data_IF_723808042024
#
_entry.id   IF_723808042024
#
_cell.length_a   1.000
_cell.length_b   1.000
_cell.length_c   1.000
_cell.angle_alpha   90.00
_cell.angle_beta   90.00
_cell.angle_gamma   90.00
#
_symmetry.space_group_name_H-M   'P 1'
#
loop_
_entity.id
_entity.type
_entity.pdbx_description
1 polymer ?
#
# COMPACT_ATOMS: atom_id res chain seq x y z
N UNK A 1 -13.39 -5.10 -12.14
CA UNK A 1 -12.45 -6.42 -12.54
C UNK A 1 -13.70 -7.44 -12.42
N UNK A 2 -14.02 -8.69 -13.57
CA UNK A 2 -15.08 -9.14 -13.65
C UNK A 2 -14.18 -10.46 -13.68
N UNK A 3 -14.75 -11.49 -12.59
CA UNK A 3 -14.55 -12.77 -12.29
C UNK A 3 -15.43 -13.93 -13.53
N UNK A 4 -15.07 -14.72 -14.67
CA UNK A 4 -15.52 -14.91 -15.48
C UNK A 4 -15.53 -16.62 -14.85
N UNK A 5 -16.73 -17.23 -14.81
CA UNK A 5 -16.54 -18.54 -14.41
C UNK A 5 -17.72 -19.54 -16.03
N UNK A 6 -16.87 -20.34 -15.84
CA UNK A 6 -18.00 -21.29 -17.06
C UNK A 6 -17.42 -23.26 -16.18
N UNK A 7 -18.71 -23.58 -15.69
CA UNK A 7 -18.65 -24.89 -14.74
C UNK A 7 -19.91 -25.78 -15.12
N UNK A 8 -19.82 -26.97 -15.54
CA UNK A 8 -20.79 -27.45 -15.05
C UNK A 8 -21.73 -28.08 -13.61
N UNK A 9 -22.90 -28.26 -13.73
CA UNK A 9 -23.39 -28.37 -12.83
C UNK A 9 -24.18 -29.85 -12.72
N UNK A 10 -24.64 -30.38 -11.50
CA UNK A 10 -25.15 -31.78 -11.32
C UNK A 10 -25.98 -31.34 -10.41
N UNK A 11 -27.29 -31.32 -10.30
CA UNK A 11 -28.08 -31.06 -8.84
C UNK A 11 -28.12 -32.40 -8.17
N UNK A 12 -27.90 -31.80 -6.78
CA UNK A 12 -28.25 -32.92 -5.49
C UNK A 12 -28.32 -31.93 -4.52
N UNK A 13 -29.80 -32.52 -3.97
CA UNK A 13 -30.21 -31.75 -3.21
C UNK A 13 -29.59 -32.58 -1.54
N UNK A 14 -28.85 -31.66 -0.93
CA UNK A 14 -28.58 -32.78 0.29
C UNK A 14 -29.15 -32.12 1.64
N UNK A 15 -29.83 -32.32 2.54
CA UNK A 15 -30.40 -32.04 3.76
C UNK A 15 -29.35 -30.88 4.80
N UNK A 16 -29.73 -29.76 4.86
CA UNK A 16 -29.66 -28.89 6.33
C UNK A 16 -29.36 -29.53 7.52
N UNK A 17 -28.33 -29.75 8.57
CA UNK A 17 -28.15 -30.15 9.69
C UNK A 17 -27.45 -29.00 10.47
N UNK A 18 -28.53 -27.99 11.01
CA UNK A 18 -27.62 -27.08 11.64
C UNK A 18 -27.47 -27.52 13.25
N UNK A 19 -25.96 -27.99 13.63
CA UNK A 19 -25.43 -27.86 14.99
C UNK A 19 -25.29 -25.80 15.36
N UNK A 20 -25.99 -25.74 16.44
CA UNK A 20 -25.92 -24.84 17.36
C UNK A 20 -24.60 -25.06 18.50
N UNK A 21 -23.41 -24.44 18.18
CA UNK A 21 -22.61 -24.54 19.47
C UNK A 21 -22.49 -23.04 20.31
N UNK A 22 -23.39 -22.98 21.20
CA UNK A 22 -23.15 -21.70 22.09
C UNK A 22 -22.04 -21.49 22.77
N UNK A 23 -21.11 -21.47 22.57
CA UNK A 23 -19.82 -21.09 23.40
C UNK A 23 -19.64 -19.18 24.01
N UNK A 24 -20.36 -19.40 24.97
CA UNK A 24 -20.75 -17.85 25.80
C UNK A 24 -19.35 -17.78 25.61
N UNK A 25 -18.62 -16.39 24.89
CA UNK A 25 -17.80 -15.69 25.41
C UNK A 25 -17.83 -14.83 26.69
N UNK A 26 -16.62 -14.76 27.65
CA UNK A 26 -16.75 -13.67 28.32
C UNK A 26 -16.90 -12.53 28.55
N UNK A 27 -17.83 -12.07 28.94
CA UNK A 27 -17.69 -10.29 28.95
C UNK A 27 -16.96 -9.90 30.35
N UNK A 28 -15.79 -9.23 29.52
CA UNK A 28 -15.28 -9.24 30.97
C UNK A 28 -13.94 -7.87 30.27
N UNK A 29 -14.45 -6.59 29.85
CA UNK A 29 -12.88 -5.63 29.87
C UNK A 29 -12.80 -5.38 30.78
N UNK A 30 -11.16 -5.01 30.88
CA UNK A 30 -10.46 -4.45 31.77
C UNK A 30 -10.72 -3.47 32.24
N UNK A 31 -11.10 -2.54 33.24
CA UNK A 31 -11.14 -1.24 33.88
C UNK A 31 -10.33 -0.82 33.64
N UNK A 32 -9.65 -0.07 33.14
CA UNK A 32 -8.26 0.78 32.71
C UNK A 32 -8.78 1.62 34.17
N UNK A 33 -7.79 1.30 35.04
CA UNK A 33 -7.30 1.86 36.17
C UNK A 33 -6.79 3.37 35.94
N UNK A 34 -7.33 4.45 36.18
CA UNK A 34 -6.70 6.04 35.79
C UNK A 34 -5.31 5.75 36.52
N UNK A 35 -4.21 6.15 36.12
CA UNK A 35 -3.34 6.39 36.56
C UNK A 35 -3.25 7.61 37.51
N UNK A 36 -3.46 7.77 38.37
CA UNK A 36 -2.85 8.55 39.44
C UNK A 36 -1.63 8.81 39.11
N UNK A 37 -1.64 10.14 38.91
CA UNK A 37 -0.49 11.28 38.59
C UNK A 37 0.26 11.41 40.15
N UNK A 38 1.49 10.87 40.42
CA UNK A 38 2.49 10.92 41.65
C UNK A 38 2.40 12.59 41.83
N UNK A 39 1.89 12.98 42.64
CA UNK A 39 2.45 14.74 43.31
C UNK A 39 3.78 14.62 43.25
N UNK A 40 4.28 15.23 42.37
CA UNK A 40 5.85 15.56 42.31
C UNK A 40 5.77 16.16 43.49
N UNK A 41 7.23 15.34 44.63
CA UNK A 41 7.58 16.19 45.34
C UNK A 41 8.18 17.49 44.41
N UNK A 42 8.05 18.80 44.90
CA UNK A 42 9.22 20.25 44.68
C UNK A 42 10.25 19.83 44.97
N UNK A 43 11.09 19.24 43.52
CA UNK A 43 11.95 19.82 43.61
C UNK A 43 12.46 21.03 43.75
N UNK A 44 13.44 21.51 44.46
CA UNK A 44 13.38 22.90 44.18
C UNK A 44 14.60 23.33 43.59
N UNK A 45 13.74 23.74 42.65
CA UNK A 45 14.39 24.42 41.30
C UNK A 45 15.50 24.85 41.86
N UNK A 46 16.71 24.75 41.83
CA UNK A 46 18.02 25.18 41.95
C UNK A 46 17.69 26.55 40.78
N UNK A 47 17.64 28.04 41.14
CA UNK A 47 17.64 29.04 40.48
C UNK A 47 18.74 29.26 39.76
N UNK A 48 18.46 28.95 38.62
CA UNK A 48 19.60 28.88 37.42
C UNK A 48 20.34 30.52 37.17
N UNK A 49 21.31 30.57 36.77
CA UNK A 49 21.97 31.92 36.80
C UNK A 49 21.19 32.68 35.90
N UNK A 50 21.23 33.63 36.41
CA UNK A 50 20.22 34.91 35.97
C UNK A 50 20.95 35.58 34.92
N UNK A 51 19.62 35.72 33.93
CA UNK A 51 20.63 36.08 32.78
C UNK A 51 21.41 37.41 33.05
N UNK A 52 21.84 38.60 33.92
CA UNK A 52 22.70 39.43 33.92
C UNK A 52 24.02 38.46 34.54
N UNK A 53 23.91 37.87 35.48
CA UNK A 53 25.02 36.64 35.79
C UNK A 53 25.83 35.76 34.43
N UNK A 54 25.02 35.73 33.56
CA UNK A 54 25.09 35.19 32.44
C UNK A 54 25.78 36.00 31.65
N UNK A 55 24.92 36.86 31.06
CA UNK A 55 25.81 37.99 30.66
C UNK A 55 27.48 38.60 31.04
N UNK A 56 27.27 38.36 32.36
CA UNK A 56 28.84 38.93 32.90
C UNK A 56 29.42 37.97 33.01
N UNK A 57 29.10 37.03 32.92
CA UNK A 57 30.50 35.74 32.55
C UNK A 57 30.81 35.48 31.49
N UNK A 58 30.27 35.55 30.55
CA UNK A 58 30.40 35.42 29.02
C UNK A 58 31.35 36.60 28.50
N UNK A 59 31.08 37.72 29.28
CA UNK A 59 31.59 38.95 29.39
C UNK A 59 33.20 38.63 29.71
N UNK A 60 33.36 38.27 30.51
CA UNK A 60 34.45 38.11 31.53
C UNK A 60 35.73 36.89 31.40
N UNK A 61 34.65 36.26 30.85
CA UNK A 61 35.68 34.77 30.90
C UNK A 61 35.14 34.28 29.29
N UNK A 62 34.64 34.70 28.21
CA UNK A 62 34.33 34.53 26.84
C UNK A 62 35.02 35.81 25.64
N UNK A 63 34.79 36.66 26.18
CA UNK A 63 34.41 37.87 25.11
C UNK A 63 36.46 38.26 24.71
N UNK A 64 37.22 37.71 26.08
CA UNK A 64 38.27 38.04 25.13
C UNK A 64 39.01 37.83 23.91
N UNK A 65 38.35 36.19 23.91
CA UNK A 65 38.96 35.44 22.87
C UNK A 65 37.98 35.36 21.72
N UNK A 66 36.35 35.78 22.01
CA UNK A 66 35.45 35.62 21.25
C UNK A 66 35.12 37.20 21.16
N UNK A 67 35.72 37.98 20.63
CA UNK A 67 35.65 39.22 20.04
C UNK A 67 35.67 39.47 18.88
N UNK A 68 34.82 40.93 18.20
CA UNK A 68 34.84 41.27 17.08
C UNK A 68 36.56 41.08 16.02
N UNK A 69 36.97 41.49 17.53
CA UNK A 69 38.70 41.41 17.18
C UNK A 69 39.10 40.46 16.74
N UNK A 70 39.48 39.61 18.05
CA UNK A 70 39.81 38.31 17.97
C UNK A 70 39.41 36.93 17.39
N UNK A 71 38.09 36.91 17.17
CA UNK A 71 37.17 35.83 16.80
C UNK A 71 38.02 34.44 16.31
N UNK A 72 37.98 34.08 17.82
CA UNK A 72 38.11 32.95 18.12
C UNK A 72 37.28 32.05 17.60
N UNK A 73 37.96 30.86 16.40
CA UNK A 73 36.94 29.74 15.84
C UNK A 73 35.62 30.57 15.02
N UNK A 74 35.99 31.78 14.55
CA UNK A 74 35.32 32.21 13.31
C UNK A 74 33.97 32.95 14.60
N UNK A 75 34.09 32.82 15.78
CA UNK A 75 32.67 33.49 16.97
C UNK A 75 33.03 35.04 17.18
N UNK A 76 32.09 35.48 17.68
CA UNK A 76 32.05 36.73 18.34
C UNK A 76 30.58 36.45 19.50
N UNK A 77 31.28 37.27 21.02
CA UNK A 77 30.32 36.63 21.49
C UNK A 77 30.31 38.35 22.15
N UNK A 78 30.09 39.74 21.22
CA UNK A 78 30.23 40.89 21.86
C UNK A 78 29.27 41.33 22.22
N UNK A 79 28.31 40.93 21.59
CA UNK A 79 26.39 41.11 21.66
C UNK A 79 25.93 39.84 21.91
N UNK A 80 26.62 39.11 23.03
CA UNK A 80 25.72 38.04 23.40
C UNK A 80 24.98 39.03 24.53
N UNK A 81 23.83 38.03 24.38
CA UNK A 81 22.87 38.14 25.69
C UNK A 81 21.93 36.80 25.49
N UNK A 82 21.92 36.53 26.99
CA UNK A 82 21.16 35.34 27.19
C UNK A 82 19.80 35.61 27.34
N UNK A 83 19.09 36.83 27.66
CA UNK A 83 17.81 36.70 27.26
C UNK A 83 17.55 35.96 25.54
N UNK A 84 17.81 36.82 25.11
CA UNK A 84 18.38 36.11 23.41
C UNK A 84 18.60 35.20 22.55
N UNK A 85 19.20 34.15 23.85
CA UNK A 85 19.80 32.94 23.25
C UNK A 85 19.21 31.94 22.31
N UNK A 86 17.85 31.66 22.54
CA UNK A 86 16.85 30.99 21.87
C UNK A 86 16.85 31.74 20.44
N UNK A 87 17.33 33.03 20.15
CA UNK A 87 17.46 33.52 18.71
C UNK A 87 18.51 33.01 17.91
N UNK A 88 19.42 32.66 18.92
CA UNK A 88 21.06 32.06 17.88
C UNK A 88 20.91 30.65 19.06
N UNK A 89 20.34 30.47 18.84
CA UNK A 89 20.20 28.44 19.35
C UNK A 89 21.36 27.71 18.74
N UNK A 90 21.85 27.60 17.42
CA UNK A 90 22.72 27.29 17.09
C UNK A 90 24.27 28.10 17.49
N UNK A 91 24.11 28.62 17.93
CA UNK A 91 25.51 29.04 18.78
C UNK A 91 25.58 28.67 20.56
N UNK A 92 24.40 28.91 20.80
CA UNK A 92 24.14 28.15 21.79
C UNK A 92 24.51 27.24 22.06
N UNK A 93 23.79 26.07 21.50
CA UNK A 93 23.99 24.54 21.30
C UNK A 93 25.67 24.44 20.94
N UNK A 94 26.02 24.75 20.09
CA UNK A 94 27.77 24.89 20.18
C UNK A 94 28.28 25.13 21.52
N UNK A 95 28.22 26.29 22.36
CA UNK A 95 28.67 26.54 23.48
C UNK A 95 28.26 25.54 25.27
N UNK A 96 27.22 24.99 24.81
CA UNK A 96 26.56 23.90 25.55
C UNK A 96 27.73 22.75 24.93
N UNK A 97 27.88 22.52 24.17
CA UNK A 97 28.96 21.32 23.76
C UNK A 97 30.02 21.00 24.57
N UNK A 98 30.74 22.49 23.72
CA UNK A 98 32.10 22.99 24.45
C UNK A 98 32.37 23.23 26.17
N UNK A 99 31.30 23.44 26.84
CA UNK A 99 31.47 23.51 28.25
C UNK A 99 31.28 22.68 28.94
N UNK A 100 30.11 21.78 28.49
CA UNK A 100 30.23 20.13 28.92
C UNK A 100 31.48 19.45 28.62
N UNK A 101 31.92 19.67 27.96
CA UNK A 101 33.26 18.85 27.40
C UNK A 101 34.67 19.59 28.42
N UNK A 102 34.33 21.04 28.93
CA UNK A 102 35.35 21.33 29.35
C UNK A 102 36.64 21.99 28.74
N UNK A 103 36.38 21.77 27.24
CA UNK A 103 37.12 22.27 25.95
C UNK A 103 37.01 24.45 26.28
N UNK A 104 36.10 24.52 26.83
CA UNK A 104 36.28 25.89 27.08
C UNK A 104 36.17 26.82 28.22
N UNK A 105 36.48 27.92 28.83
CA UNK A 105 37.59 28.58 28.46
C UNK A 105 38.94 27.51 27.91
N UNK A 106 40.26 27.55 27.60
CA UNK A 106 40.96 26.86 27.35
C UNK A 106 41.63 26.76 28.69
N UNK A 107 42.39 25.56 28.78
CA UNK A 107 43.57 25.71 30.08
C UNK A 107 44.02 27.03 30.75
N UNK A 108 44.74 27.58 29.70
CA UNK A 108 45.45 28.41 30.44
C UNK A 108 44.77 30.04 30.59
N UNK A 109 43.96 30.00 29.92
CA UNK A 109 42.52 31.34 30.73
C UNK A 109 42.11 30.77 31.67
N UNK A 110 41.89 32.29 32.03
CA UNK A 110 40.80 32.10 33.01
C UNK A 110 39.84 31.76 33.27
N UNK A 111 39.11 30.72 34.16
CA UNK A 111 37.99 30.11 34.17
C UNK A 111 37.50 30.22 35.55
N UNK A 112 35.94 30.11 34.98
CA UNK A 112 35.09 29.93 36.32
C UNK A 112 35.47 28.54 37.46
N UNK A 113 35.01 28.70 38.71
CA UNK A 113 35.12 27.26 39.15
C UNK A 113 33.91 26.58 38.11
N UNK A 114 34.07 25.32 38.71
CA UNK A 114 32.96 24.45 37.72
C UNK A 114 31.61 24.20 38.46
N UNK A 115 31.28 24.34 39.36
CA UNK A 115 30.18 24.70 39.79
C UNK A 115 29.12 26.17 38.99
N UNK A 116 29.80 27.07 39.03
CA UNK A 116 29.73 27.98 38.11
C UNK A 116 29.53 27.74 36.29
N UNK A 117 30.59 26.70 35.88
CA UNK A 117 30.52 26.24 34.41
C UNK A 117 28.87 25.47 34.66
N UNK A 118 29.31 24.46 35.40
CA UNK A 118 28.04 23.73 35.20
C UNK A 118 26.59 24.59 35.74
N UNK A 119 25.65 25.41 36.05
CA UNK A 119 24.76 25.93 35.94
C UNK A 119 24.93 26.96 35.10
N UNK A 120 25.60 26.93 34.02
CA UNK A 120 25.64 28.20 33.47
C UNK A 120 25.22 26.82 31.80
N UNK A 121 25.93 26.30 31.35
CA UNK A 121 25.37 25.19 30.88
C UNK A 121 24.10 24.54 31.09
N UNK A 122 23.66 24.00 31.81
CA UNK A 122 22.35 23.50 32.68
C UNK A 122 21.44 24.77 31.78
N UNK A 123 21.46 26.34 32.67
CA UNK A 123 20.96 27.01 32.28
C UNK A 123 20.35 27.10 30.87
N UNK A 124 21.51 27.18 30.33
CA UNK A 124 21.31 27.48 28.82
C UNK A 124 20.86 26.12 27.95
N UNK A 125 20.95 25.10 28.50
CA UNK A 125 19.98 23.92 27.72
C UNK A 125 18.60 23.78 28.01
N UNK A 126 18.27 24.42 29.44
CA UNK A 126 17.20 24.55 30.18
C UNK A 126 16.35 24.97 29.46
N UNK A 127 16.66 26.26 28.96
CA UNK A 127 16.32 27.79 28.17
C UNK A 127 15.95 27.02 26.80
N UNK A 128 16.63 26.73 25.63
CA UNK A 128 16.90 26.33 24.82
C UNK A 128 15.72 24.80 24.41
N UNK A 129 15.94 24.34 25.30
CA UNK A 129 15.16 22.70 25.43
C UNK A 129 13.95 23.25 25.58
N UNK A 130 12.96 24.31 26.34
CA UNK A 130 11.59 25.12 27.15
C UNK A 130 11.53 25.71 25.83
N UNK A 131 12.35 26.10 24.95
CA UNK A 131 11.59 27.19 23.65
C UNK A 131 11.73 26.16 22.28
N UNK A 132 12.43 24.88 22.34
CA UNK A 132 12.15 24.13 21.60
C UNK A 132 10.89 23.10 21.95
N UNK A 133 10.49 22.83 22.41
CA UNK A 133 9.31 22.40 23.42
C UNK A 133 8.12 23.18 23.02
N UNK A 134 8.13 24.32 22.86
CA UNK A 134 7.31 25.39 22.33
C UNK A 134 7.30 25.56 20.98
N UNK A 135 8.24 25.55 19.90
CA UNK A 135 8.06 25.14 18.62
C UNK A 135 8.80 24.60 18.08
N UNK A 136 8.71 22.78 17.97
CA UNK A 136 9.35 21.97 17.58
C UNK A 136 9.78 22.39 16.08
N UNK A 137 10.72 21.81 15.89
CA UNK A 137 11.05 22.37 14.35
C UNK A 137 11.55 20.39 14.01
N UNK A 138 10.55 19.95 13.03
CA UNK A 138 10.50 17.91 12.61
C UNK A 138 11.53 18.80 11.94
N UNK A 139 12.36 19.55 11.42
CA UNK A 139 13.25 19.61 9.93
C UNK A 139 12.15 19.70 8.76
N UNK A 140 13.40 19.35 7.29
CA UNK A 140 12.36 19.29 6.54
C UNK A 140 12.10 17.53 5.76
N UNK A 141 11.66 17.12 5.42
CA UNK A 141 11.18 16.05 4.51
C UNK A 141 10.81 15.78 3.16
N UNK A 142 11.28 15.86 2.27
CA UNK A 142 10.78 15.66 0.60
C UNK A 142 9.53 14.90 0.52
N UNK A 143 8.67 15.45 -0.73
CA UNK A 143 7.34 14.51 -0.82
C UNK A 143 8.06 13.42 -0.96
N UNK A 144 7.34 11.95 -0.85
CA UNK A 144 7.76 10.69 -1.08
C UNK A 144 6.75 10.87 -2.30
N UNK A 145 6.68 9.86 -3.33
CA UNK A 145 5.96 9.57 -4.41
C UNK A 145 5.87 7.75 -3.71
N UNK A 146 4.41 7.22 -4.24
CA UNK A 146 5.02 5.77 -4.96
C UNK A 146 5.91 4.99 -5.90
N UNK A 147 6.45 4.46 -5.17
CA UNK A 147 7.03 3.33 -5.89
C UNK A 147 6.63 2.25 -6.74
N UNK A 148 7.11 1.63 -7.60
CA UNK A 148 6.42 0.62 -8.58
C UNK A 148 5.53 -0.32 -7.65
N UNK A 149 5.81 -0.93 -6.67
CA UNK A 149 4.90 -1.78 -6.13
C UNK A 149 3.50 -1.15 -5.59
N UNK A 150 3.68 -0.15 -4.93
CA UNK A 150 2.73 0.67 -4.27
C UNK A 150 1.71 1.32 -5.50
N UNK A 151 2.22 2.22 -6.21
CA UNK A 151 1.46 2.48 -7.53
C UNK A 151 0.57 0.94 -8.23
N UNK A 152 0.89 -0.12 -8.15
CA UNK A 152 0.49 -0.98 -8.89
C UNK A 152 -0.91 -1.23 -7.90
N UNK A 153 -0.33 -1.49 -6.27
CA UNK A 153 -1.04 -1.80 -5.42
C UNK A 153 -2.39 -0.65 -5.39
N UNK A 154 -1.85 0.39 -5.63
CA UNK A 154 -3.04 1.71 -5.19
C UNK A 154 -3.37 1.43 -6.76
N UNK A 155 -3.40 1.68 -7.58
CA UNK A 155 -4.40 1.04 -8.93
C UNK A 155 -5.43 0.03 -8.95
N UNK A 156 -4.65 -1.13 -7.93
CA UNK A 156 -5.58 -2.25 -7.81
C UNK A 156 -6.93 -1.76 -6.35
N UNK A 157 -6.65 -1.40 -5.40
CA UNK A 157 -7.41 -0.94 -4.55
C UNK A 157 -8.14 0.05 -4.73
N UNK A 158 -8.18 1.23 -5.45
CA UNK A 158 -8.78 2.47 -6.37
C UNK A 158 -9.98 1.47 -7.46
N UNK A 159 -8.74 1.00 -8.03
CA UNK A 159 -9.96 0.92 -9.58
C UNK A 159 -10.16 -0.71 -9.78
N UNK A 160 -10.08 -1.45 -8.81
CA UNK A 160 -10.06 -3.21 -8.84
C UNK A 160 -9.12 -3.72 -10.57
N UNK A 161 -8.08 -2.99 -10.97
CA UNK A 161 -7.64 -3.54 -12.52
C UNK A 161 -6.21 -4.01 -11.50
N UNK A 162 -5.38 -5.40 -12.34
CA UNK A 162 -4.30 -5.68 -12.49
C UNK A 162 -3.58 -5.04 -13.19
N UNK A 163 -2.21 -3.96 -13.21
CA UNK A 163 -1.63 -3.68 -14.57
C UNK A 163 -0.47 -3.57 -14.53
N UNK A 164 0.17 -4.25 -15.33
CA UNK A 164 1.81 -4.44 -15.11
C UNK A 164 2.41 -3.07 -15.43
N UNK A 165 2.94 -2.31 -14.48
CA UNK A 165 3.18 -1.08 -14.11
C UNK A 165 4.96 -1.08 -14.74
N UNK A 166 5.33 -2.17 -14.66
CA UNK A 166 7.08 -2.50 -15.04
C UNK A 166 7.01 -2.00 -16.75
N UNK A 167 5.93 -2.26 -17.50
CA UNK A 167 5.91 -1.41 -18.58
C UNK A 167 5.51 0.19 -19.15
N UNK A 168 5.49 0.63 -17.48
CA UNK A 168 5.36 2.13 -17.78
C UNK A 168 6.22 3.03 -16.85
N UNK A 169 6.71 2.41 -15.60
CA UNK A 169 7.58 3.22 -15.01
C UNK A 169 9.03 3.11 -14.46
N UNK A 170 9.82 3.30 -14.94
CA UNK A 170 11.34 2.82 -14.73
C UNK A 170 11.46 2.19 -13.47
N UNK A 171 12.75 1.50 -13.18
CA UNK A 171 12.70 0.65 -11.57
C UNK A 171 12.73 2.19 -10.98
N UNK A 172 12.93 1.88 -9.58
CA UNK A 172 13.05 2.40 -8.68
C UNK A 172 14.59 2.42 -7.91
N UNK A 173 14.77 3.21 -7.18
CA UNK A 173 16.14 3.33 -6.62
C UNK A 173 16.23 2.66 -5.69
N UNK A 174 17.27 1.77 -4.88
CA UNK A 174 17.38 1.42 -3.88
C UNK A 174 18.84 1.66 -3.13
N UNK A 175 18.12 2.36 -1.91
CA UNK A 175 19.26 2.29 -1.28
C UNK A 175 18.71 2.06 0.58
N UNK A 176 19.43 1.64 1.27
CA UNK A 176 19.64 0.88 2.79
C UNK A 176 19.02 -0.51 2.46
N UNK A 177 18.61 -0.76 1.10
CA UNK A 177 18.29 -1.99 1.36
C UNK A 177 16.15 -1.61 1.03
N UNK A 178 16.08 -0.54 0.82
CA UNK A 178 14.60 0.21 0.15
C UNK A 178 14.49 0.86 -1.01
N UNK A 179 13.87 0.46 -1.35
CA UNK A 179 12.71 1.20 -2.74
C UNK A 179 12.06 2.26 -2.67
N UNK A 180 11.89 2.73 -1.02
CA UNK A 180 10.70 3.51 -0.72
C UNK A 180 11.78 4.80 -0.22
N UNK A 181 12.95 5.03 -0.08
CA UNK A 181 13.22 6.25 0.39
C UNK A 181 13.11 7.84 -0.15
N UNK A 182 12.69 8.15 0.61
CA UNK A 182 12.31 9.55 -0.29
C UNK A 182 12.77 10.38 -0.96
N UNK A 183 14.35 10.49 0.26
CA UNK A 183 15.31 11.20 -0.36
C UNK A 183 15.89 11.30 -1.72
N UNK A 184 15.38 9.83 -2.10
CA UNK A 184 16.42 9.19 -3.73
C UNK A 184 15.46 8.57 -4.47
N UNK A 185 13.83 9.23 -4.18
CA UNK A 185 12.92 9.49 -5.13
C UNK A 185 12.28 10.67 -6.03
N UNK A 186 13.57 10.59 -6.98
CA UNK A 186 13.80 12.16 -7.11
C UNK A 186 12.35 11.84 -8.34
N UNK A 187 11.47 13.06 -8.84
CA UNK A 187 10.73 12.98 -9.95
C UNK A 187 12.06 13.57 -11.37
N UNK A 188 12.19 12.39 -12.35
CA UNK A 188 12.76 13.26 -13.19
C UNK A 188 11.51 12.91 -14.57
N UNK A 189 12.11 14.01 -15.22
CA UNK A 189 11.09 14.04 -16.63
C UNK A 189 10.64 12.72 -17.28
N UNK A 190 11.26 11.71 -17.56
CA UNK A 190 11.12 10.51 -18.19
C UNK A 190 9.75 9.85 -17.03
N UNK A 191 10.00 9.70 -15.77
CA UNK A 191 9.31 9.48 -14.62
C UNK A 191 7.96 9.88 -15.21
N UNK A 192 7.45 11.45 -14.92
CA UNK A 192 6.33 12.04 -15.10
C UNK A 192 5.71 11.28 -16.55
N UNK A 193 6.39 11.48 -17.88
CA UNK A 193 5.73 10.87 -19.03
C UNK A 193 5.36 9.35 -18.33
N UNK A 194 5.75 8.57 -18.09
CA UNK A 194 5.64 6.94 -17.28
C UNK A 194 4.57 7.41 -16.98
N UNK A 195 4.44 8.57 -15.62
CA UNK A 195 2.99 8.10 -14.92
C UNK A 195 1.88 8.18 -15.60
N UNK A 196 2.25 9.75 -16.70
CA UNK A 196 0.84 10.24 -17.72
C UNK A 196 0.19 9.53 -18.84
N UNK A 197 1.11 8.22 -18.94
CA UNK A 197 1.09 7.25 -20.57
C UNK A 197 0.18 6.07 -19.26
N UNK A 198 1.04 5.47 -17.96
CA UNK A 198 0.37 4.90 -17.49
C UNK A 198 -1.20 5.25 -17.22
N UNK A 199 -1.22 6.30 -16.21
CA UNK A 199 -2.73 7.16 -15.52
C UNK A 199 -3.53 6.68 -17.13
N UNK A 200 -3.13 7.32 -18.59
CA UNK A 200 -4.30 7.12 -19.36
C UNK A 200 -4.50 5.96 -20.08
N UNK A 201 -3.58 5.07 -19.92
CA UNK A 201 -3.78 3.75 -19.67
C UNK A 201 -4.76 2.46 -19.23
N UNK A 202 -4.57 3.29 -17.80
CA UNK A 202 -5.24 3.01 -16.70
C UNK A 202 -6.55 3.16 -16.91
N UNK A 203 -6.75 4.63 -16.82
CA UNK A 203 -8.14 5.25 -16.71
C UNK A 203 -8.88 4.96 -17.85
N UNK A 204 -8.32 4.18 -19.21
CA UNK A 204 -8.75 3.22 -20.60
C UNK A 204 -9.61 2.27 -20.29
N UNK A 205 -9.01 1.80 -18.87
CA UNK A 205 -9.16 0.24 -18.53
C UNK A 205 -10.24 0.15 -17.62
N UNK A 206 -9.85 1.22 -16.80
CA UNK A 206 -11.23 1.26 -15.76
C UNK A 206 -12.13 1.74 -16.42
N UNK A 207 -12.88 2.17 -17.10
CA UNK A 207 -13.61 3.55 -17.57
C UNK A 207 -14.50 2.61 -18.81
N UNK A 208 -13.73 1.82 -19.59
CA UNK A 208 -13.87 1.39 -20.82
C UNK A 208 -13.48 2.45 -21.95
N UNK A 209 -13.17 1.96 -23.43
CA UNK A 209 -13.28 2.35 -24.57
C UNK A 209 -14.47 2.44 -25.69
N UNK A 210 -15.30 3.29 -25.47
CA UNK A 210 -16.68 3.28 -26.09
C UNK A 210 -16.29 3.56 -28.02
N UNK A 211 -15.36 3.57 -28.11
CA UNK A 211 -14.97 3.27 -29.58
C UNK A 211 -14.03 1.91 -30.14
N UNK A 212 -14.17 1.00 -28.69
CA UNK A 212 -13.57 -0.73 -28.86
C UNK A 212 -14.22 -1.23 -30.22
N UNK A 213 -12.92 -2.16 -31.01
CA UNK A 213 -13.85 -2.52 -31.76
C UNK A 213 -14.30 -3.52 -30.65
N UNK A 214 -14.97 -4.45 -31.75
CA UNK A 214 -15.29 -5.85 -31.46
C UNK A 214 -13.74 -6.65 -30.86
N UNK A 215 -14.22 -7.25 -30.14
CA UNK A 215 -12.61 -8.24 -30.17
C UNK A 215 -13.10 -9.49 -28.82
N UNK A 216 -12.90 -10.61 -29.07
CA UNK A 216 -12.68 -12.12 -28.52
C UNK A 216 -11.56 -12.58 -27.66
N UNK A 217 -11.55 -12.76 -26.79
CA UNK A 217 -10.13 -13.91 -26.00
C UNK A 217 -11.08 -14.84 -26.10
N UNK A 218 -9.82 -16.13 -26.01
CA UNK A 218 -9.69 -17.15 -25.74
C UNK A 218 -9.00 -17.86 -24.66
N UNK A 219 -9.84 -18.85 -24.09
CA UNK A 219 -8.76 -19.32 -23.01
C UNK A 219 -9.10 -21.22 -23.19
N UNK A 220 -8.01 -20.87 -23.00
CA UNK A 220 -7.70 -22.90 -23.59
C UNK A 220 -7.58 -23.33 -22.19
N UNK A 221 -8.71 -24.79 -21.79
CA UNK A 221 -9.05 -25.77 -21.18
C UNK A 221 -7.92 -26.80 -22.02
N UNK A 222 -6.50 -27.22 -21.28
CA UNK A 222 -6.26 -28.31 -21.19
C UNK A 222 -6.83 -29.56 -20.86
N UNK A 223 -7.05 -30.69 -22.38
CA UNK A 223 -8.15 -31.83 -21.98
C UNK A 223 -7.46 -32.71 -21.01
N UNK A 224 -6.44 -32.45 -20.19
CA UNK A 224 -6.22 -32.93 -18.78
C UNK A 224 -7.05 -32.35 -17.61
N UNK A 225 -7.43 -31.59 -17.73
CA UNK A 225 -7.83 -30.29 -16.83
C UNK A 225 -8.94 -31.32 -16.15
N UNK A 226 -9.19 -31.57 -14.98
CA UNK A 226 -10.43 -31.88 -14.29
C UNK A 226 -11.68 -31.77 -14.23
N UNK A 227 -12.79 -32.38 -15.05
CA UNK A 227 -13.80 -32.15 -15.08
C UNK A 227 -15.04 -32.47 -13.57
N UNK A 228 -14.44 -33.22 -12.57
CA UNK A 228 -14.72 -33.65 -11.00
C UNK A 228 -14.54 -32.96 -9.92
N UNK A 229 -13.36 -31.36 -10.03
CA UNK A 229 -13.52 -30.84 -8.53
C UNK A 229 -14.03 -29.25 -9.25
N UNK A 230 -14.27 -28.86 -8.38
CA UNK A 230 -14.23 -27.71 -8.38
C UNK A 230 -12.66 -26.34 -9.10
N UNK A 231 -13.34 -25.74 -10.26
CA UNK A 231 -12.21 -24.28 -9.98
C UNK A 231 -12.24 -23.55 -8.86
N UNK A 232 -10.72 -23.20 -8.79
CA UNK A 232 -10.59 -22.18 -7.93
C UNK A 232 -11.53 -20.54 -8.64
N UNK A 233 -12.51 -20.08 -7.41
CA UNK A 233 -13.09 -18.90 -8.25
C UNK A 233 -14.27 -19.13 -8.78
N UNK A 234 -14.52 -20.63 -8.92
CA UNK A 234 -16.02 -21.17 -9.27
C UNK A 234 -17.16 -21.08 -8.72
N UNK A 235 -18.28 -20.62 -8.50
CA UNK A 235 -19.55 -20.82 -7.89
C UNK A 235 -19.51 -22.09 -7.07
N UNK A 236 -20.14 -22.22 -6.22
CA UNK A 236 -20.19 -23.21 -5.41
C UNK A 236 -21.21 -24.13 -5.61
N UNK A 237 -21.06 -26.33 -5.78
CA UNK A 237 -21.60 -26.85 -6.57
C UNK A 237 -21.68 -27.14 -7.90
N UNK A 238 -20.28 -25.98 -8.14
CA UNK A 238 -19.73 -26.43 -9.76
C UNK A 238 -18.64 -27.19 -10.08
N UNK A 239 -18.60 -28.00 -11.02
CA UNK A 239 -17.18 -28.68 -11.32
C UNK A 239 -16.73 -28.52 -12.92
N UNK A 240 -15.39 -28.42 -13.26
CA UNK A 240 -14.70 -28.83 -13.96
C UNK A 240 -15.03 -26.91 -14.72
N UNK A 241 -14.18 -26.91 -15.82
CA UNK A 241 -14.60 -25.49 -16.29
C UNK A 241 -13.27 -24.72 -16.47
N UNK A 242 -13.37 -23.66 -16.15
CA UNK A 242 -12.35 -22.47 -15.73
C UNK A 242 -13.00 -21.34 -15.14
N UNK A 243 -12.20 -20.17 -14.07
CA UNK A 243 -12.38 -19.49 -13.91
C UNK A 243 -10.91 -18.30 -14.36
N UNK A 244 -11.40 -17.11 -14.58
CA UNK A 244 -10.55 -16.43 -14.66
C UNK A 244 -11.09 -14.53 -14.73
N UNK A 245 -10.04 -14.00 -14.49
CA UNK A 245 -10.19 -12.38 -14.66
C UNK A 245 -10.47 -11.66 -15.87
N UNK A 246 -11.12 -11.32 -16.49
CA UNK A 246 -11.17 -10.61 -18.03
C UNK A 246 -11.65 -9.11 -17.69
N UNK A 247 -11.44 -8.46 -18.20
CA UNK A 247 -11.13 -7.12 -18.59
C UNK A 247 -11.78 -6.69 -19.70
N UNK A 248 -13.18 -5.88 -19.64
CA UNK A 248 -14.26 -5.60 -20.13
C UNK A 248 -14.10 -4.28 -21.37
N UNK A 249 -13.48 -4.28 -22.66
CA UNK A 249 -13.10 -3.12 -23.07
C UNK A 249 -14.21 -2.13 -23.27
N UNK A 250 -15.30 -1.91 -23.24
CA UNK A 250 -16.26 -1.69 -23.37
C UNK A 250 -17.46 -2.35 -22.40
N UNK A 251 -18.78 -0.95 -22.41
CA UNK A 251 -20.38 -1.54 -22.35
C UNK A 251 -20.62 -1.88 -23.28
N UNK A 252 -21.21 -3.22 -23.09
CA UNK A 252 -21.28 -3.63 -24.84
C UNK A 252 -21.67 -5.25 -24.64
N UNK A 253 -22.68 -5.69 -24.83
CA UNK A 253 -23.19 -7.18 -25.54
C UNK A 253 -22.37 -8.00 -26.00
N UNK A 254 -21.92 -9.06 -25.28
CA UNK A 254 -20.86 -9.89 -25.31
C UNK A 254 -21.67 -11.11 -25.14
N UNK A 255 -21.04 -12.29 -26.03
CA UNK A 255 -21.55 -13.46 -26.11
C UNK A 255 -19.80 -14.75 -26.04
N UNK A 256 -20.43 -15.78 -25.09
CA UNK A 256 -19.66 -16.41 -24.40
C UNK A 256 -19.79 -17.35 -25.41
N UNK A 257 -18.92 -18.45 -25.61
CA UNK A 257 -18.58 -19.67 -26.43
C UNK A 257 -17.99 -20.26 -25.52
N UNK A 258 -18.39 -21.60 -25.60
CA UNK A 258 -17.68 -22.71 -25.30
C UNK A 258 -17.53 -23.77 -26.11
N UNK A 259 -16.28 -24.39 -26.77
CA UNK A 259 -16.11 -24.86 -27.59
C UNK A 259 -15.49 -26.21 -26.63
N UNK A 260 -16.34 -27.47 -27.18
CA UNK A 260 -16.45 -28.98 -26.47
C UNK A 260 -14.63 -29.87 -26.62
N UNK A 261 -14.29 -30.60 -26.52
CA UNK A 261 -13.17 -31.08 -26.15
C UNK A 261 -14.07 -32.60 -27.37
N UNK A 262 -14.02 -33.08 -28.26
CA UNK A 262 -14.45 -34.46 -28.80
C UNK A 262 -13.66 -35.85 -28.48
N UNK A 263 -13.92 -36.85 -28.15
CA UNK A 263 -13.98 -38.02 -28.11
C UNK A 263 -13.38 -38.26 -29.51
N UNK A 264 -12.68 -39.46 -29.80
CA UNK A 264 -12.13 -40.00 -31.40
C UNK A 264 -13.02 -40.63 -32.70
N UNK A 265 -14.76 -40.74 -31.90
CA UNK A 265 -16.18 -40.60 -32.42
C UNK A 265 -16.45 -39.21 -32.65
N UNK A 266 -15.81 -38.06 -32.58
CA UNK A 266 -16.22 -36.81 -32.89
C UNK A 266 -18.01 -36.66 -32.28
N UNK A 267 -18.17 -36.68 -30.72
CA UNK A 267 -18.87 -36.43 -29.83
C UNK A 267 -18.31 -36.20 -28.39
N UNK A 268 -19.19 -35.55 -28.06
CA UNK A 268 -18.52 -35.56 -26.19
C UNK A 268 -18.49 -36.80 -25.46
N UNK A 269 -17.45 -36.68 -24.63
CA UNK A 269 -17.10 -37.56 -23.80
C UNK A 269 -18.29 -38.41 -23.01
N UNK A 270 -18.52 -39.90 -23.10
CA UNK A 270 -19.38 -40.28 -22.20
C UNK A 270 -20.69 -40.12 -22.28
N UNK A 271 -20.76 -39.61 -23.89
CA UNK A 271 -22.28 -39.43 -24.48
C UNK A 271 -23.38 -40.68 -24.18
N UNK A 272 -22.78 -41.63 -24.45
CA UNK A 272 -23.92 -43.20 -24.71
C UNK A 272 -24.14 -43.21 -23.30
N UNK A 273 -23.34 -42.89 -22.24
CA UNK A 273 -23.62 -43.12 -20.81
C UNK A 273 -24.93 -41.97 -19.80
N UNK A 274 -24.43 -40.38 -20.76
CA UNK A 274 -25.42 -39.63 -20.47
C UNK A 274 -27.06 -39.98 -20.82
N UNK A 275 -27.09 -40.37 -22.23
CA UNK A 275 -27.99 -41.04 -22.85
C UNK A 275 -28.77 -41.91 -22.37
N UNK A 276 -28.57 -43.25 -21.99
CA UNK A 276 -28.71 -44.58 -21.41
C UNK A 276 -29.07 -43.82 -19.96
N UNK A 277 -28.53 -43.18 -18.95
CA UNK A 277 -28.98 -43.46 -17.29
C UNK A 277 -29.46 -41.70 -17.32
N UNK A 278 -30.10 -40.86 -18.32
CA UNK A 278 -30.71 -39.79 -18.77
C UNK A 278 -29.84 -39.12 -18.02
N UNK A 279 -28.64 -38.57 -17.28
CA UNK A 279 -28.26 -37.77 -17.20
C UNK A 279 -27.60 -36.75 -18.00
N UNK A 280 -28.47 -35.41 -17.30
CA UNK A 280 -28.42 -33.97 -17.49
C UNK A 280 -27.13 -33.02 -17.37
N UNK A 281 -25.90 -32.72 -18.30
CA UNK A 281 -25.12 -31.83 -17.59
C UNK A 281 -25.31 -30.31 -18.11
N UNK A 282 -24.98 -29.23 -17.53
CA UNK A 282 -25.18 -28.06 -17.83
C UNK A 282 -24.23 -27.24 -17.69
N UNK A 283 -23.72 -26.29 -18.84
CA UNK A 283 -22.77 -24.97 -18.62
C UNK A 283 -22.75 -23.56 -17.73
N UNK A 284 -22.62 -23.75 -16.76
CA UNK A 284 -22.95 -22.46 -16.50
C UNK A 284 -21.76 -21.15 -16.25
N UNK A 285 -22.38 -20.07 -16.75
CA UNK A 285 -21.37 -19.23 -16.78
C UNK A 285 -21.83 -18.12 -15.62
N UNK A 286 -20.86 -17.81 -14.81
CA UNK A 286 -20.95 -16.65 -14.19
C UNK A 286 -19.88 -15.26 -14.28
N UNK A 287 -20.29 -14.49 -13.57
CA UNK A 287 -19.74 -12.90 -14.16
C UNK A 287 -19.34 -12.55 -12.23
N UNK A 288 -18.48 -12.13 -11.94
CA UNK A 288 -18.20 -11.83 -10.42
C UNK A 288 -19.28 -13.22 -9.21
N UNK A 289 -19.22 -14.02 -9.53
CA UNK A 289 -20.17 -15.11 -8.60
C UNK A 289 -21.70 -14.80 -9.13
N UNK A 290 -22.22 -14.11 -9.67
CA UNK A 290 -23.41 -14.23 -11.01
C UNK A 290 -23.82 -14.94 -11.35
N UNK A 291 -24.93 -15.93 -11.79
CA UNK A 291 -25.12 -16.78 -12.68
C UNK A 291 -25.34 -15.72 -13.86
N UNK A 292 -25.10 -15.49 -14.71
CA UNK A 292 -25.59 -15.01 -15.98
C UNK A 292 -26.69 -15.57 -17.27
N UNK A 293 -25.89 -17.48 -17.47
CA UNK A 293 -26.44 -17.84 -18.26
C UNK A 293 -26.30 -19.62 -18.03
N UNK A 294 -26.83 -20.13 -18.05
CA UNK A 294 -27.08 -21.83 -18.24
C UNK A 294 -27.60 -22.29 -19.10
N UNK A 295 -26.57 -23.18 -20.17
CA UNK A 295 -26.76 -23.91 -21.25
C UNK A 295 -26.88 -25.50 -21.36
N UNK A 296 -28.05 -25.69 -21.39
CA UNK A 296 -27.92 -26.84 -21.09
C UNK A 296 -26.88 -28.14 -22.22
N UNK A 297 -26.05 -29.02 -21.73
CA UNK A 297 -24.83 -29.71 -22.79
C UNK A 297 -25.89 -30.89 -22.78
N UNK A 298 -26.42 -31.06 -24.16
CA UNK A 298 -27.10 -31.83 -25.04
C UNK A 298 -25.43 -33.47 -25.47
N UNK A 299 -26.34 -34.85 -24.89
CA UNK A 299 -24.96 -35.51 -25.11
C UNK A 299 -25.23 -35.85 -26.59
N UNK A 300 -25.72 -35.68 -27.32
CA UNK A 300 -25.85 -35.61 -28.86
C UNK A 300 -25.14 -34.93 -29.55
N UNK A 301 -24.44 -34.08 -28.96
CA UNK A 301 -24.04 -33.10 -29.88
C UNK A 301 -22.64 -33.86 -30.19
N UNK A 302 -22.13 -33.43 -31.84
CA UNK A 302 -21.41 -34.07 -32.34
C UNK A 302 -21.17 -33.00 -33.34
N UNK A 303 -19.17 -33.16 -33.59
CA UNK A 303 -18.19 -32.50 -34.54
C UNK A 303 -18.71 -32.23 -36.21
N UNK A 304 -19.29 -33.14 -36.16
CA UNK A 304 -20.22 -33.04 -37.72
C UNK A 304 -21.64 -32.32 -37.71
N UNK A 305 -22.04 -31.95 -36.58
CA UNK A 305 -23.35 -31.27 -36.60
C UNK A 305 -22.64 -29.76 -36.71
N UNK A 306 -21.41 -29.31 -36.81
CA UNK A 306 -21.24 -28.51 -37.66
C UNK A 306 -21.33 -28.22 -38.76
N UNK A 307 -21.19 -28.89 -39.66
CA UNK A 307 -21.13 -29.30 -41.13
C UNK A 307 -23.09 -29.05 -41.46
N UNK A 308 -23.81 -29.59 -41.03
CA UNK A 308 -25.38 -29.57 -41.22
C UNK A 308 -25.81 -28.34 -40.65
N UNK A 309 -24.94 -27.51 -40.14
CA UNK A 309 -25.77 -25.76 -39.70
C UNK A 309 -26.62 -25.83 -38.74
N UNK A 310 -25.99 -26.78 -37.46
CA UNK A 310 -26.15 -26.75 -36.06
C UNK A 310 -25.09 -26.34 -35.32
N UNK A 311 -25.11 -26.00 -34.30
CA UNK A 311 -23.83 -25.38 -33.84
C UNK A 311 -22.69 -26.43 -32.95
N UNK A 312 -23.37 -27.65 -33.45
CA UNK A 312 -22.15 -28.94 -33.20
C UNK A 312 -21.84 -28.70 -32.01
N UNK A 313 -20.51 -28.70 -31.75
CA UNK A 313 -19.29 -28.59 -30.17
C UNK A 313 -19.45 -27.29 -29.30
N UNK A 314 -20.13 -26.12 -30.52
CA UNK A 314 -20.33 -25.15 -29.36
C UNK A 314 -21.30 -25.20 -28.92
N UNK A 315 -21.11 -24.39 -27.39
CA UNK A 315 -22.37 -23.93 -27.21
C UNK A 315 -22.65 -22.46 -26.73
N UNK A 316 -23.25 -21.72 -27.16
CA UNK A 316 -22.98 -20.29 -27.14
C UNK A 316 -24.31 -19.77 -25.91
N UNK A 317 -23.89 -18.62 -25.58
CA UNK A 317 -25.37 -17.42 -24.96
C UNK A 317 -25.80 -16.66 -25.94
N UNK A 318 -26.86 -16.35 -25.42
CA UNK A 318 -27.14 -15.10 -25.73
C UNK A 318 -26.80 -13.87 -25.69
N UNK A 319 -26.93 -12.71 -26.15
CA UNK A 319 -26.26 -11.74 -25.69
C UNK A 319 -26.03 -10.92 -24.16
N UNK A 320 -25.06 -10.75 -23.76
CA UNK A 320 -25.38 -10.59 -22.49
C UNK A 320 -24.53 -9.39 -22.24
N UNK A 321 -25.35 -7.93 -21.36
CA UNK A 321 -24.66 -6.79 -21.25
C UNK A 321 -24.23 -6.98 -20.15
N UNK A 322 -22.52 -6.58 -19.93
CA UNK A 322 -21.29 -6.40 -19.64
C UNK A 322 -20.76 -4.88 -19.35
N UNK A 323 -20.89 -4.04 -18.96
CA UNK A 323 -20.51 -3.41 -18.43
C UNK A 323 -18.61 -3.08 -18.48
N UNK A 324 -18.14 -2.24 -18.97
CA UNK A 324 -16.29 -2.37 -18.69
C UNK A 324 -16.05 -2.02 -17.39
N UNK A 325 -14.54 -2.80 -17.62
CA UNK A 325 -13.95 -3.26 -16.26
C UNK A 325 -14.20 -3.98 -15.28
#
# INVERSE_FOLDING_TARGET
>A
MKTFVIASLATSIVALGIAADQTTAPTGRPRTATPTSPKLATAHASAGLSIESQNQLVGQYCATCHSDKTRAGGLSLAAFDAAKVVENANVAEKMIRKLRAGMMPPPQARRPDAATIQSFYETLENTIDAAAALKPNPGWRPFQRLNRAEYQRAVRDLLGIDVDVTAYLPPDTVSSGFDNVADEQTFSPALLEGYLRAASQISRLAVGDRNASATSATYKIGRFGSQMRQVDGAPIGTRGGISVVHLFPADGDYVIKASMHYEPLGGIFGRYSMLTMNIGEQLEVSINGERVALLDVKPNMSETDQQTGQNGLELKTDPIHIKAG
#
